data_IF_478904631541
#
_entry.id   IF_478904631541
#
_cell.length_a   1.000
_cell.length_b   1.000
_cell.length_c   1.000
_cell.angle_alpha   90.00
_cell.angle_beta   90.00
_cell.angle_gamma   90.00
#
_symmetry.space_group_name_H-M   'P 1'
#
loop_
_entity.id
_entity.type
_entity.pdbx_description
1 polymer ?
#
# COMPACT_ATOMS: atom_id res chain seq x y z
N UNK A 1 -13.48 -12.05 -3.69
CA UNK A 1 -14.34 -12.48 -5.56
C UNK A 1 -15.01 -11.02 -5.66
N UNK A 2 -14.76 -10.29 -5.75
CA UNK A 2 -15.60 -8.62 -5.86
C UNK A 2 -16.76 -8.96 -7.58
N UNK A 3 -17.90 -8.68 -7.30
CA UNK A 3 -18.66 -8.04 -7.75
C UNK A 3 -18.83 -8.92 -8.73
N UNK A 4 -18.82 -10.94 -9.51
CA UNK A 4 -19.77 -11.66 -9.89
C UNK A 4 -21.18 -11.34 -9.96
N UNK A 5 -21.75 -11.31 -10.56
CA UNK A 5 -23.54 -11.42 -9.78
C UNK A 5 -24.18 -12.53 -11.50
N UNK A 6 -23.58 -12.67 -12.34
CA UNK A 6 -23.91 -13.66 -13.18
C UNK A 6 -23.17 -15.00 -13.29
N UNK A 7 -24.27 -16.16 -14.05
CA UNK A 7 -23.20 -17.21 -13.96
C UNK A 7 -22.38 -17.12 -15.11
N UNK A 8 -22.16 -16.53 -16.11
CA UNK A 8 -21.29 -16.18 -17.24
C UNK A 8 -20.26 -15.68 -16.77
N UNK A 9 -20.70 -14.95 -15.31
CA UNK A 9 -19.54 -13.48 -14.76
C UNK A 9 -18.23 -14.98 -14.50
N UNK A 10 -19.48 -15.79 -13.73
CA UNK A 10 -18.42 -16.83 -12.90
C UNK A 10 -17.65 -18.00 -13.43
N UNK A 11 -18.34 -18.20 -15.07
CA UNK A 11 -18.11 -18.98 -16.01
C UNK A 11 -16.65 -18.45 -16.85
N UNK A 12 -16.61 -17.14 -16.76
CA UNK A 12 -15.25 -16.44 -17.73
C UNK A 12 -14.08 -16.76 -16.27
N UNK A 13 -14.85 -15.99 -14.97
CA UNK A 13 -13.93 -16.05 -13.90
C UNK A 13 -13.26 -17.31 -13.43
N UNK A 14 -13.51 -18.94 -13.65
CA UNK A 14 -13.16 -19.94 -13.42
C UNK A 14 -12.38 -19.81 -14.70
N UNK A 15 -12.78 -19.37 -15.77
CA UNK A 15 -11.53 -20.26 -17.06
C UNK A 15 -10.26 -19.03 -16.63
N UNK A 16 -10.41 -18.15 -16.53
CA UNK A 16 -8.68 -17.17 -16.10
C UNK A 16 -8.29 -17.99 -14.97
N UNK A 17 -9.04 -18.28 -13.65
CA UNK A 17 -8.38 -18.47 -12.44
C UNK A 17 -7.90 -19.88 -13.12
N UNK A 18 -7.88 -20.79 -14.13
CA UNK A 18 -7.70 -22.29 -14.76
C UNK A 18 -6.97 -22.27 -15.26
N UNK A 19 -6.18 -20.91 -15.91
CA UNK A 19 -5.12 -20.77 -16.63
C UNK A 19 -3.91 -20.70 -16.07
N UNK A 20 -2.95 -21.54 -16.87
CA UNK A 20 -1.41 -21.72 -16.03
C UNK A 20 -0.75 -20.48 -15.50
N UNK A 21 -0.81 -19.42 -14.75
CA UNK A 21 0.38 -18.37 -14.51
C UNK A 21 1.62 -18.45 -15.28
N UNK A 22 2.47 -19.55 -16.28
CA UNK A 22 3.39 -18.97 -16.75
C UNK A 22 3.31 -18.45 -18.37
N UNK A 23 2.06 -18.32 -18.46
CA UNK A 23 1.21 -17.81 -19.34
C UNK A 23 0.83 -16.14 -19.23
N UNK A 24 1.41 -15.91 -18.26
CA UNK A 24 1.35 -14.06 -17.47
C UNK A 24 2.69 -13.97 -17.06
N UNK A 25 3.75 -15.20 -17.04
CA UNK A 25 4.88 -14.28 -16.22
C UNK A 25 6.01 -14.56 -16.87
N UNK A 26 7.00 -13.40 -17.28
CA UNK A 26 8.21 -13.54 -17.25
C UNK A 26 8.41 -12.53 -15.90
N UNK A 27 9.64 -13.83 -15.46
CA UNK A 27 10.55 -13.18 -14.39
C UNK A 27 10.94 -14.41 -13.24
N UNK A 28 12.51 -14.71 -13.28
CA UNK A 28 12.54 -16.19 -12.89
C UNK A 28 12.70 -15.93 -11.03
N UNK A 29 11.99 -14.74 -10.28
CA UNK A 29 12.81 -14.48 -8.91
C UNK A 29 12.17 -15.38 -7.66
N UNK A 30 10.88 -15.85 -7.98
CA UNK A 30 9.87 -16.47 -6.85
C UNK A 30 8.78 -17.30 -7.68
N UNK A 31 9.08 -18.58 -8.39
CA UNK A 31 8.24 -18.93 -9.51
C UNK A 31 6.85 -19.29 -8.31
N UNK A 32 6.82 -19.97 -7.56
CA UNK A 32 5.79 -20.56 -6.63
C UNK A 32 4.71 -19.17 -6.01
N UNK A 33 5.50 -18.18 -5.50
CA UNK A 33 4.89 -17.09 -4.55
C UNK A 33 3.80 -16.36 -5.75
N UNK A 34 4.83 -15.82 -7.01
CA UNK A 34 4.27 -15.13 -7.92
C UNK A 34 3.17 -15.61 -8.66
N UNK A 35 2.71 -17.38 -8.59
CA UNK A 35 1.39 -17.88 -9.18
C UNK A 35 0.27 -17.98 -8.01
N UNK A 36 0.35 -17.55 -7.20
CA UNK A 36 -0.32 -17.04 -6.17
C UNK A 36 -0.77 -16.02 -6.00
N UNK A 37 0.27 -14.68 -6.41
CA UNK A 37 -0.36 -13.46 -6.66
C UNK A 37 -0.98 -13.00 -7.51
N UNK A 38 -0.60 -14.06 -9.13
CA UNK A 38 -1.21 -13.55 -10.10
C UNK A 38 -2.94 -13.98 -9.85
N UNK A 39 -2.87 -15.18 -9.61
CA UNK A 39 -5.05 -15.59 -8.62
C UNK A 39 -5.46 -14.33 -7.99
N UNK A 40 -4.42 -13.90 -7.10
CA UNK A 40 -4.81 -13.08 -6.12
C UNK A 40 -5.20 -11.57 -6.90
N UNK A 41 -4.37 -11.42 -8.00
CA UNK A 41 -4.65 -10.42 -8.94
C UNK A 41 -6.15 -10.15 -9.71
N UNK A 42 -6.25 -11.19 -9.99
CA UNK A 42 -7.62 -11.04 -10.68
C UNK A 42 -8.50 -10.41 -9.65
N UNK A 43 -8.95 -10.66 -8.22
CA UNK A 43 -9.76 -9.58 -8.11
C UNK A 43 -9.42 -7.90 -7.56
N UNK A 44 -8.06 -7.81 -7.76
CA UNK A 44 -7.41 -6.15 -7.58
C UNK A 44 -7.85 -5.76 -9.36
N UNK A 45 -7.74 -6.68 -10.11
CA UNK A 45 -7.61 -6.15 -11.56
C UNK A 45 -9.78 -5.82 -12.04
N UNK A 46 -10.73 -6.40 -11.14
CA UNK A 46 -11.53 -6.64 -11.25
C UNK A 46 -12.35 -5.31 -10.39
N UNK A 47 -11.30 -4.77 -9.64
CA UNK A 47 -11.54 -3.41 -8.80
C UNK A 47 -12.10 -2.16 -9.70
N UNK A 48 -13.00 -1.11 -9.75
CA UNK A 48 -13.44 -0.67 -10.76
C UNK A 48 -13.37 0.67 -10.44
N UNK A 49 -12.16 1.16 -10.93
CA UNK A 49 -11.78 2.35 -11.04
C UNK A 49 -10.27 3.12 -10.38
N UNK A 50 -9.43 3.98 -10.66
CA UNK A 50 -8.06 3.41 -10.66
C UNK A 50 -7.94 4.50 -9.04
N UNK A 51 -9.07 5.22 -8.53
CA UNK A 51 -9.00 5.88 -7.72
C UNK A 51 -8.90 4.40 -6.04
N UNK A 52 -9.98 3.49 -6.42
CA UNK A 52 -9.80 2.09 -5.33
C UNK A 52 -8.42 1.00 -5.38
N UNK A 53 -7.75 1.03 -6.82
CA UNK A 53 -6.56 0.81 -6.80
C UNK A 53 -5.35 1.47 -5.83
N UNK A 54 -5.51 2.64 -6.28
CA UNK A 54 -4.57 3.92 -6.02
C UNK A 54 -4.70 2.95 -4.10
N UNK A 55 -5.99 3.76 -3.64
CA UNK A 55 -6.00 3.41 -2.05
C UNK A 55 -5.49 2.04 -1.56
N UNK A 56 -6.08 0.47 -2.43
CA UNK A 56 -5.56 -0.15 -2.36
C UNK A 56 -4.01 -0.18 -2.04
N UNK A 57 -3.57 0.17 -3.22
CA UNK A 57 -2.04 -0.22 -2.98
C UNK A 57 -1.24 0.42 -2.10
N UNK A 58 -2.06 2.01 -1.60
CA UNK A 58 -1.36 2.78 -0.90
C UNK A 58 -1.23 1.90 0.97
N UNK A 59 -2.44 0.69 1.01
CA UNK A 59 -2.79 0.05 2.48
C UNK A 59 -1.18 -0.74 2.59
N UNK A 60 -0.29 -0.95 1.08
CA UNK A 60 0.65 -1.87 1.91
C UNK A 60 1.95 -1.40 2.73
N UNK A 61 1.62 0.16 2.55
CA UNK A 61 2.46 0.74 3.56
C UNK A 61 2.64 0.32 4.93
N UNK A 62 1.72 -0.02 5.07
CA UNK A 62 1.43 -0.46 6.75
C UNK A 62 2.22 -1.98 7.11
N UNK A 63 2.31 -2.40 8.18
CA UNK A 63 3.04 -3.70 8.47
C UNK A 63 1.74 -4.21 8.67
N UNK A 64 2.20 -5.75 7.94
CA UNK A 64 1.81 -7.26 8.50
C UNK A 64 0.92 -7.11 9.61
N UNK A 65 -0.32 -7.65 8.92
CA UNK A 65 -1.16 -7.33 10.65
C UNK A 65 -1.44 -6.05 11.13
N UNK A 66 -0.99 -5.24 11.12
CA UNK A 66 -1.32 -3.80 11.84
C UNK A 66 -2.85 -3.63 11.46
N UNK A 67 -3.59 -3.15 12.83
CA UNK A 67 -4.83 -2.81 12.70
C UNK A 67 -4.44 -1.32 12.32
N UNK A 68 -5.27 -0.93 11.67
CA UNK A 68 -5.87 0.54 11.05
C UNK A 68 -6.99 1.14 10.70
N UNK A 69 -6.92 1.81 11.43
CA UNK A 69 -7.93 2.83 11.79
C UNK A 69 -8.78 3.37 10.62
N UNK A 70 -9.79 3.44 10.28
CA UNK A 70 -10.52 3.62 8.74
C UNK A 70 -10.85 4.81 9.01
N UNK A 71 -10.80 5.72 9.81
CA UNK A 71 -10.53 7.48 10.10
C UNK A 71 -8.99 7.90 9.61
N UNK A 72 -7.97 7.33 10.24
CA UNK A 72 -6.54 7.51 10.12
C UNK A 72 -6.32 7.34 8.25
N UNK A 73 -6.91 5.69 7.91
CA UNK A 73 -6.41 5.13 6.42
C UNK A 73 -7.05 6.60 5.54
N UNK A 74 -8.57 6.93 6.09
CA UNK A 74 -9.20 8.07 4.84
C UNK A 74 -7.99 9.03 4.86
N UNK A 75 -7.54 9.78 6.17
CA UNK A 75 -6.74 10.97 6.25
C UNK A 75 -6.06 10.91 5.68
N UNK A 76 -4.91 9.63 5.43
CA UNK A 76 -3.89 9.39 4.70
C UNK A 76 -4.34 9.45 3.23
N UNK A 77 -5.37 9.10 2.65
CA UNK A 77 -5.90 9.02 1.31
C UNK A 77 -6.60 10.40 0.78
N UNK A 78 -7.00 11.12 1.40
CA UNK A 78 -6.97 12.73 1.57
C UNK A 78 -6.04 13.12 1.35
N UNK A 79 -4.63 13.06 2.04
CA UNK A 79 -3.40 13.34 1.90
C UNK A 79 -2.69 13.61 0.67
N UNK A 80 -2.59 12.15 0.61
CA UNK A 80 -2.37 11.77 -1.32
C UNK A 80 -3.08 12.36 -2.31
N UNK A 81 -4.50 12.83 -2.23
CA UNK A 81 -5.31 13.59 -3.15
C UNK A 81 -5.68 12.24 -3.71
N UNK A 82 -5.91 10.94 -3.03
CA UNK A 82 -6.85 9.65 -3.91
C UNK A 82 -8.06 9.99 -3.69
N UNK A 83 -8.62 10.68 -3.35
CA UNK A 83 -10.27 11.01 -3.31
C UNK A 83 -10.19 12.32 -3.60
N UNK A 84 -11.47 12.37 -3.98
CA UNK A 84 -12.37 13.58 -4.31
C UNK A 84 -11.95 15.00 -3.54
N UNK A 85 -12.43 16.20 -4.56
CA UNK A 85 -12.15 17.14 -3.82
C UNK A 85 -13.54 17.81 -3.60
N UNK A 86 -14.40 16.60 -2.60
CA UNK A 86 -15.41 16.94 -1.74
C UNK A 86 -15.19 17.90 -0.58
N UNK A 87 -15.92 18.52 -0.42
CA UNK A 87 -15.71 19.37 1.00
C UNK A 87 -16.27 18.44 2.26
N UNK A 88 -15.53 19.01 3.21
CA UNK A 88 -16.18 17.87 4.56
C UNK A 88 -16.21 17.21 4.72
N UNK A 89 -17.58 16.25 4.68
CA UNK A 89 -18.69 14.93 5.24
C UNK A 89 -18.22 13.85 4.09
N UNK A 90 -18.08 14.86 2.53
CA UNK A 90 -18.61 13.59 1.87
C UNK A 90 -16.93 13.25 1.07
N UNK A 91 -16.28 13.89 1.20
CA UNK A 91 -14.70 13.22 1.51
C UNK A 91 -14.48 11.71 1.82
N UNK A 92 -15.40 12.02 3.34
CA UNK A 92 -14.67 11.08 4.30
C UNK A 92 -15.62 9.98 4.09
N UNK A 93 -17.00 10.30 3.97
CA UNK A 93 -17.67 9.22 2.97
C UNK A 93 -17.53 8.32 1.64
N UNK A 94 -16.81 9.08 1.15
CA UNK A 94 -16.35 8.36 -0.26
C UNK A 94 -14.87 7.71 0.32
N UNK A 95 -14.34 7.77 1.17
CA UNK A 95 -13.41 6.93 2.40
C UNK A 95 -13.77 5.61 2.26
N UNK A 96 -14.63 5.83 3.35
CA UNK A 96 -15.63 4.43 3.75
C UNK A 96 -16.28 3.79 2.56
N UNK A 97 -16.90 4.07 1.81
CA UNK A 97 -17.39 3.58 0.30
C UNK A 97 -16.20 2.67 -0.29
N UNK A 98 -15.01 2.89 -0.23
CA UNK A 98 -13.54 2.77 -0.58
C UNK A 98 -13.52 1.22 0.04
N UNK A 99 -13.25 1.70 1.41
CA UNK A 99 -13.25 0.82 2.73
C UNK A 99 -14.33 -0.86 2.13
N UNK A 100 -15.52 0.04 2.45
CA UNK A 100 -16.00 -1.32 2.13
C UNK A 100 -15.94 -1.73 0.41
N UNK A 101 -15.83 -1.31 -0.55
CA UNK A 101 -15.51 -2.07 -1.28
C UNK A 101 -14.32 -3.25 -1.44
N UNK A 102 -13.32 -2.56 -0.86
CA UNK A 102 -12.07 -3.27 -0.35
C UNK A 102 -12.70 -4.82 0.56
N UNK A 103 -13.31 -4.11 1.06
CA UNK A 103 -14.06 -5.23 2.56
C UNK A 103 -14.59 -6.48 1.67
N UNK A 104 -15.83 -6.13 0.38
CA UNK A 104 -16.36 -7.20 -0.03
C UNK A 104 -15.39 -7.55 -1.27
N UNK A 105 -14.07 -7.35 -1.88
CA UNK A 105 -13.03 -8.12 -2.13
C UNK A 105 -12.52 -8.87 -1.76
N UNK A 106 -12.49 -8.62 -0.73
CA UNK A 106 -11.60 -10.01 0.62
C UNK A 106 -10.32 -9.23 0.37
N UNK A 107 -10.06 -7.94 0.17
CA UNK A 107 -8.98 -7.30 -0.23
C UNK A 107 -8.60 -6.24 1.35
N UNK A 108 -9.22 -6.34 1.93
CA UNK A 108 -9.06 -6.17 3.33
C UNK A 108 -10.18 -6.70 4.52
N UNK A 109 -9.86 -6.60 5.55
CA UNK A 109 -10.67 -7.49 6.54
C UNK A 109 -11.06 -6.51 7.72
N UNK A 110 -12.25 -6.99 8.13
CA UNK A 110 -12.56 -5.76 9.24
C UNK A 110 -12.30 -6.16 10.65
N UNK A 111 -11.64 -5.77 11.38
CA UNK A 111 -11.53 -5.73 12.65
C UNK A 111 -12.15 -5.23 13.86
N UNK A 112 -13.29 -5.54 14.34
CA UNK A 112 -14.36 -4.63 14.49
C UNK A 112 -14.89 -3.59 14.02
N UNK A 113 -15.54 -2.46 14.40
CA UNK A 113 -16.35 -1.42 13.91
C UNK A 113 -15.51 -0.45 12.77
N UNK A 114 -14.64 0.02 13.29
CA UNK A 114 -13.74 1.26 13.16
C UNK A 114 -12.10 0.70 12.90
N UNK A 115 -11.78 -0.73 12.70
CA UNK A 115 -10.55 -0.63 12.10
C UNK A 115 -10.86 -1.92 10.80
N UNK A 116 -9.43 -1.94 10.05
CA UNK A 116 -9.45 -2.48 9.23
C UNK A 116 -7.62 -3.36 9.23
N UNK A 117 -7.50 -4.93 8.59
CA UNK A 117 -6.15 -4.60 8.31
C UNK A 117 -6.11 -5.54 6.78
N UNK A 118 -4.51 -5.58 5.97
CA UNK A 118 -4.62 -6.39 5.24
C UNK A 118 -4.00 -7.72 5.69
N UNK A 119 -4.71 -8.79 5.27
CA UNK A 119 -3.69 -9.90 5.42
C UNK A 119 -2.14 -9.95 4.45
N UNK A 120 -1.78 -11.06 5.30
CA UNK A 120 0.09 -10.77 4.81
C UNK A 120 0.18 -11.08 3.11
N UNK A 121 -0.80 -11.87 2.84
CA UNK A 121 -0.22 -12.63 1.48
C UNK A 121 -1.32 -11.41 0.63
N UNK A 122 -2.52 -10.88 1.04
CA UNK A 122 -2.41 -9.81 0.21
C UNK A 122 -1.74 -8.51 0.22
N UNK A 123 -1.34 -8.06 0.90
CA UNK A 123 0.05 -7.22 1.48
C UNK A 123 0.72 -7.71 0.80
N UNK A 124 1.79 -8.98 0.38
CA UNK A 124 2.76 -9.03 0.00
C UNK A 124 2.28 -9.21 -1.71
N UNK A 125 0.94 -9.08 -2.04
CA UNK A 125 0.38 -9.02 -3.43
C UNK A 125 0.26 -7.59 -3.61
N UNK A 126 -0.18 -6.88 -2.86
CA UNK A 126 -0.63 -5.28 -3.18
C UNK A 126 1.26 -4.45 -3.37
N UNK A 127 2.61 -5.01 -2.30
CA UNK A 127 3.85 -4.40 -2.56
C UNK A 127 4.34 -4.71 -3.81
N UNK A 128 4.48 -6.12 -4.35
CA UNK A 128 4.47 -6.76 -5.64
C UNK A 128 4.51 -5.70 -6.82
N UNK A 129 2.60 -5.77 -6.86
CA UNK A 129 1.59 -4.84 -7.76
C UNK A 129 2.81 -3.38 -7.83
N UNK A 130 2.70 -2.44 -6.64
CA UNK A 130 3.11 -0.88 -6.28
C UNK A 130 4.59 -1.24 -7.11
N UNK A 131 5.41 -2.28 -6.94
CA UNK A 131 6.78 -2.24 -7.05
C UNK A 131 7.08 -2.37 -8.72
N UNK A 132 6.62 -3.92 -9.14
CA UNK A 132 7.02 -4.75 -10.27
C UNK A 132 6.04 -4.44 -11.50
N UNK A 133 4.50 -4.21 -11.41
CA UNK A 133 3.14 -4.30 -12.53
C UNK A 133 3.23 -3.19 -12.67
N UNK A 134 2.88 -2.04 -11.78
CA UNK A 134 2.30 -0.65 -11.81
C UNK A 134 3.64 0.32 -10.88
N UNK A 135 5.03 -0.15 -11.51
CA UNK A 135 6.16 1.08 -10.74
C UNK A 135 5.84 2.84 -11.52
N UNK A 136 5.41 2.49 -12.59
CA UNK A 136 5.55 3.88 -12.82
C UNK A 136 4.83 5.36 -12.42
N UNK A 137 5.32 5.92 -12.00
CA UNK A 137 4.77 7.21 -11.47
C UNK A 137 5.06 7.65 -9.67
N UNK A 138 4.37 6.05 -9.16
CA UNK A 138 4.26 5.64 -7.81
C UNK A 138 5.30 5.28 -7.00
N UNK A 139 6.51 4.80 -7.04
CA UNK A 139 7.53 4.67 -6.60
C UNK A 139 7.35 4.53 -5.52
N UNK A 140 7.06 3.20 -5.02
CA UNK A 140 7.26 2.55 -3.88
C UNK A 140 8.28 2.14 -3.00
N UNK A 141 9.15 2.48 -1.75
CA UNK A 141 9.53 1.37 -0.84
C UNK A 141 9.31 1.03 0.33
N UNK A 142 8.98 -0.51 0.25
CA UNK A 142 8.07 -0.54 1.42
C UNK A 142 8.96 -2.15 2.24
N UNK A 143 9.60 -1.17 3.38
CA UNK A 143 10.07 -2.21 4.17
C UNK A 143 9.87 -2.09 6.10
N UNK A 144 8.22 -1.85 5.78
CA UNK A 144 7.87 -2.09 6.83
C UNK A 144 8.11 -3.50 7.70
N UNK A 145 8.22 -4.38 9.01
CA UNK A 145 8.24 -4.91 9.54
C UNK A 145 9.47 -6.01 8.88
N UNK A 146 10.43 -5.47 8.46
CA UNK A 146 11.66 -6.02 7.80
C UNK A 146 12.45 -6.24 8.62
N UNK A 147 12.66 -6.27 9.87
CA UNK A 147 13.54 -6.37 11.32
C UNK A 147 14.86 -5.49 10.97
N UNK A 148 14.68 -4.26 10.10
CA UNK A 148 15.55 -3.13 10.05
C UNK A 148 16.20 -2.54 11.37
N UNK A 149 17.57 -2.61 12.21
CA UNK A 149 18.33 -2.27 12.72
C UNK A 149 18.45 -0.71 12.68
N UNK A 150 19.26 -0.37 11.07
CA UNK A 150 19.51 0.95 10.27
C UNK A 150 18.14 1.32 9.54
N UNK A 151 18.08 2.43 9.31
CA UNK A 151 17.51 2.81 8.27
C UNK A 151 17.98 3.03 6.95
N UNK A 152 17.16 2.39 6.21
CA UNK A 152 17.88 2.28 4.36
C UNK A 152 18.63 3.40 4.08
N UNK A 153 19.91 3.21 3.11
CA UNK A 153 20.59 4.19 2.48
C UNK A 153 19.68 5.57 2.13
N UNK A 154 20.27 6.41 2.31
CA UNK A 154 19.61 7.91 1.55
C UNK A 154 19.75 8.00 0.48
N UNK A 155 20.69 7.49 -0.38
CA UNK A 155 20.72 7.78 -1.74
C UNK A 155 19.59 6.82 -2.89
N UNK A 156 19.08 5.10 -1.48
CA UNK A 156 17.90 5.13 -2.27
C UNK A 156 16.29 5.81 -2.18
N UNK A 157 16.22 7.21 -1.24
CA UNK A 157 15.19 7.54 -1.38
C UNK A 157 14.79 8.55 -2.39
N UNK A 158 15.65 8.67 -3.11
CA UNK A 158 15.68 9.58 -4.59
C UNK A 158 14.61 9.05 -5.33
N UNK A 159 13.55 10.24 -5.92
CA UNK A 159 12.66 9.59 -6.36
C UNK A 159 11.59 9.15 -5.91
N UNK A 160 11.60 8.24 -4.66
CA UNK A 160 10.91 7.65 -4.01
C UNK A 160 9.51 8.59 -3.27
N UNK A 161 8.25 7.85 -3.50
CA UNK A 161 6.59 8.93 -3.37
C UNK A 161 6.39 8.29 -1.96
N UNK A 162 6.23 6.99 -1.89
CA UNK A 162 5.68 6.69 -0.82
C UNK A 162 6.72 5.19 0.02
N UNK A 163 7.06 5.49 1.14
CA UNK A 163 8.33 5.08 1.77
C UNK A 163 7.67 4.43 3.17
N UNK A 164 7.86 3.41 4.06
CA UNK A 164 7.46 3.11 4.70
C UNK A 164 8.59 1.98 5.61
N UNK A 165 8.78 2.57 6.55
CA UNK A 165 10.24 2.11 7.52
C UNK A 165 9.81 1.83 8.68
N UNK A 166 8.14 1.67 9.27
CA UNK A 166 7.52 1.07 10.32
C UNK A 166 7.81 0.27 10.32
N UNK A 167 7.48 0.03 12.21
CA UNK A 167 7.82 -1.38 12.87
C UNK A 167 9.09 -2.41 12.46
N UNK A 168 10.12 -1.21 12.80
CA UNK A 168 11.52 -1.93 12.87
C UNK A 168 12.50 -1.31 13.93
N UNK A 169 13.72 -1.62 14.16
CA UNK A 169 14.17 -1.44 14.93
C UNK A 169 15.58 -0.14 14.96
N UNK A 170 14.77 0.63 13.87
CA UNK A 170 16.16 1.70 13.48
C UNK A 170 16.01 2.62 14.40
N UNK A 171 16.78 3.41 14.76
CA UNK A 171 18.06 4.00 15.91
C UNK A 171 17.91 5.45 15.25
N UNK A 172 18.65 5.59 14.02
CA UNK A 172 18.81 6.43 13.27
C UNK A 172 18.21 6.86 12.26
N UNK A 173 18.53 7.92 11.49
CA UNK A 173 17.85 8.37 10.10
C UNK A 173 19.07 9.07 9.76
N UNK A 174 18.94 8.87 8.39
CA UNK A 174 20.21 9.70 7.99
C UNK A 174 19.85 11.56 7.82
N UNK A 175 20.97 11.97 7.91
CA UNK A 175 21.22 13.55 7.78
C UNK A 175 20.86 13.95 6.51
N UNK A 176 19.85 14.69 6.54
CA UNK A 176 19.59 15.45 5.08
C UNK A 176 19.41 14.82 3.88
N UNK A 177 18.14 13.65 3.90
CA UNK A 177 18.25 12.78 2.31
C UNK A 177 17.79 13.54 1.36
N UNK A 178 18.15 13.43 0.49
CA UNK A 178 17.87 13.53 -1.10
C UNK A 178 16.05 12.78 -1.88
N UNK A 179 15.20 13.65 -1.09
CA UNK A 179 13.68 12.95 -1.04
C UNK A 179 12.98 13.77 -1.56
N UNK A 180 13.32 14.96 -2.65
CA UNK A 180 12.21 15.97 -2.65
C UNK A 180 10.32 15.36 -3.45
N UNK A 181 10.62 14.41 -3.81
CA UNK A 181 9.70 13.52 -4.72
C UNK A 181 8.61 12.80 -3.43
N UNK A 182 8.81 12.69 -1.74
CA UNK A 182 8.58 11.86 -1.18
C UNK A 182 7.21 12.60 -0.91
N UNK A 183 6.05 11.89 -0.72
CA UNK A 183 4.69 12.49 -0.14
C UNK A 183 4.31 11.91 1.10
N UNK A 184 4.68 10.83 1.32
CA UNK A 184 3.94 9.79 2.06
C UNK A 184 5.63 9.14 2.92
N UNK A 185 5.50 9.16 4.58
CA UNK A 185 6.43 8.49 5.18
C UNK A 185 6.24 7.73 6.66
N UNK A 186 6.06 6.50 6.55
CA UNK A 186 5.51 6.17 8.14
C UNK A 186 7.34 5.57 8.73
N UNK A 187 7.42 5.87 9.91
CA UNK A 187 8.37 5.55 10.45
C UNK A 187 8.22 5.32 12.23
N UNK A 188 6.68 4.93 12.46
CA UNK A 188 6.17 4.88 13.78
C UNK A 188 6.42 3.04 14.01
N UNK A 189 6.54 2.98 15.29
CA UNK A 189 6.95 1.55 16.34
C UNK A 189 8.29 1.30 15.61
N UNK A 190 9.22 2.11 15.77
CA UNK A 190 11.05 2.39 14.98
C UNK A 190 11.40 2.94 17.07
N UNK A 191 12.83 2.94 17.47
CA UNK A 191 13.33 2.95 18.57
C UNK A 191 14.19 4.61 17.83
N UNK A 192 13.76 5.00 17.21
CA UNK A 192 14.36 6.69 16.54
C UNK A 192 14.78 7.67 18.02
N UNK A 193 15.48 7.60 18.74
CA UNK A 193 15.77 8.49 19.64
C UNK A 193 15.38 10.17 19.23
N UNK A 194 16.25 10.56 18.19
CA UNK A 194 16.23 12.08 18.05
C UNK A 194 15.99 12.14 16.12
N UNK A 195 15.42 12.94 15.68
CA UNK A 195 15.02 12.99 14.52
C UNK A 195 16.58 14.35 14.38
N UNK A 196 17.21 13.60 12.77
CA UNK A 196 18.33 15.28 13.11
C UNK A 196 17.74 16.27 12.48
N UNK A 197 18.47 17.19 12.78
CA UNK A 197 17.62 18.35 12.15
C UNK A 197 17.32 18.92 10.83
N UNK A 198 18.25 18.83 10.10
CA UNK A 198 18.33 18.42 8.78
C UNK A 198 17.55 17.26 7.70
N UNK A 199 16.84 16.46 8.60
CA UNK A 199 16.03 15.18 7.72
C UNK A 199 14.92 15.91 7.15
N UNK A 200 14.08 16.99 7.72
CA UNK A 200 13.34 17.73 6.30
C UNK A 200 13.40 18.36 5.73
N UNK A 201 14.89 18.66 5.45
CA UNK A 201 15.21 20.06 4.18
C UNK A 201 14.93 19.74 2.92
N UNK A 202 14.74 18.35 2.37
CA UNK A 202 14.58 18.60 1.12
C UNK A 202 13.37 17.60 1.20
N UNK A 203 11.94 17.55 1.79
CA UNK A 203 11.07 16.86 1.72
C UNK A 203 10.10 17.63 1.74
N UNK A 204 9.90 18.64 0.27
CA UNK A 204 9.08 19.20 0.00
C UNK A 204 7.84 19.26 -0.39
N UNK A 205 7.50 17.63 -0.62
CA UNK A 205 6.66 17.56 -1.06
C UNK A 205 5.41 16.56 -0.42
N UNK A 206 5.91 16.14 0.99
CA UNK A 206 5.16 15.60 2.01
C UNK A 206 4.43 15.75 2.44
N UNK A 207 3.29 15.01 2.47
CA UNK A 207 1.56 15.39 3.19
C UNK A 207 1.57 13.87 3.90
N UNK A 208 1.93 12.90 4.58
CA UNK A 208 1.32 11.86 5.36
C UNK A 208 2.75 11.97 6.02
N UNK A 209 2.91 12.06 7.42
CA UNK A 209 3.94 11.63 8.32
C UNK A 209 3.71 10.81 9.33
N UNK A 210 3.91 9.67 9.78
CA UNK A 210 3.88 9.17 10.97
C UNK A 210 5.34 8.89 11.57
N UNK A 211 5.27 9.88 12.37
CA UNK A 211 6.47 10.16 13.27
C UNK A 211 7.15 8.44 14.27
N UNK A 212 6.39 8.45 14.73
CA UNK A 212 6.97 7.37 16.38
C UNK A 212 6.15 6.88 16.84
#
# INVERSE_FOLDING_TARGET
MACNTTVEEWDYAIQILKRPPSEYAGTDKFPDMNKVYYRLKFSYDKLRGDKIKSCFKYCCLFSEDCLISKRDLIDCWIGEGFLDEFEGRLVINQGYSIINTLLRACLLEEDGNDYVKMHDVIRDMAVWIAREVEKENENFLVCASSGLTEAVEARKWEGVRRMSLMDNKIKNLPEAPQCSSLITLFLNGNWIRKIPHDFFQYMSSLKSFKPL
#
